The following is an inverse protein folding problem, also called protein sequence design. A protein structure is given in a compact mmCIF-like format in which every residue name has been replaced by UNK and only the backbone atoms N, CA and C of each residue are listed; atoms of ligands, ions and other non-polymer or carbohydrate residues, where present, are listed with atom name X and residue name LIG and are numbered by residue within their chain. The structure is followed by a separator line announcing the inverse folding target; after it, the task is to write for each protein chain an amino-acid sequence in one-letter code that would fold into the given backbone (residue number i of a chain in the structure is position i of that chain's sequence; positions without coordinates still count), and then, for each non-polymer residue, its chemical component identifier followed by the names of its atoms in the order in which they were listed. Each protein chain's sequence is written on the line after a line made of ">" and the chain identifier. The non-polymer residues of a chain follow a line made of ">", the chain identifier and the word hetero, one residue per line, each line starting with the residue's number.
data_IF_625364557252
#
_entry.id   IF_625364557252
#
_cell.length_a   1.000
_cell.length_b   1.000
_cell.length_c   1.000
_cell.angle_alpha   90.00
_cell.angle_beta   90.00
_cell.angle_gamma   90.00
#
_symmetry.space_group_name_H-M   'P 1'
#
loop_
_entity.id
_entity.type
_entity.pdbx_description
1 polymer ?
#
# COMPACT_ATOMS: atom_id res chain seq x y z
N UNK A 1 6.86 -32.20 -19.12
CA UNK A 1 5.35 -31.76 -18.73
C UNK A 1 5.32 -31.38 -16.83
N UNK A 2 5.41 -29.92 -17.87
CA UNK A 2 5.64 -28.87 -16.02
C UNK A 2 4.42 -29.09 -15.90
N UNK A 3 3.97 -29.41 -14.69
CA UNK A 3 2.35 -29.23 -13.60
C UNK A 3 1.99 -27.73 -13.45
N UNK A 4 0.61 -27.85 -13.07
CA UNK A 4 0.62 -26.72 -13.18
C UNK A 4 0.38 -26.04 -11.01
N UNK A 5 0.16 -24.64 -11.62
CA UNK A 5 0.86 -23.88 -10.46
C UNK A 5 2.10 -24.00 -9.41
N UNK A 6 2.85 -23.21 -9.81
CA UNK A 6 4.04 -22.32 -9.25
C UNK A 6 2.91 -22.11 -7.82
N UNK A 7 3.67 -22.59 -6.27
CA UNK A 7 3.31 -21.88 -5.18
C UNK A 7 3.75 -20.81 -5.07
N UNK A 8 2.94 -19.65 -5.92
CA UNK A 8 3.27 -18.83 -5.40
C UNK A 8 3.39 -18.47 -3.95
N UNK A 9 4.17 -18.22 -3.10
CA UNK A 9 3.45 -18.09 -1.50
C UNK A 9 2.69 -17.03 -1.23
N UNK A 10 1.90 -17.59 -0.61
CA UNK A 10 0.52 -16.91 0.38
C UNK A 10 1.46 -16.20 1.08
N UNK A 11 2.56 -15.90 1.75
CA UNK A 11 3.26 -14.95 2.45
C UNK A 11 3.51 -13.56 1.35
N UNK A 12 3.83 -13.11 0.76
CA UNK A 12 4.05 -12.18 0.31
C UNK A 12 3.35 -10.67 0.85
N UNK A 13 3.25 -10.52 2.20
CA UNK A 13 2.73 -9.30 2.21
C UNK A 13 4.39 -8.41 2.84
N UNK A 14 3.93 -7.23 2.09
CA UNK A 14 5.15 -6.42 2.39
C UNK A 14 4.58 -4.88 2.64
N UNK A 15 5.42 -4.36 3.36
CA UNK A 15 5.35 -3.01 3.49
C UNK A 15 6.72 -2.00 3.23
N UNK A 16 6.78 -1.34 2.03
CA UNK A 16 8.13 -0.12 1.98
C UNK A 16 7.65 1.04 1.98
N UNK A 17 8.57 1.97 2.53
CA UNK A 17 8.37 3.02 2.98
C UNK A 17 10.11 3.60 2.43
N UNK A 18 9.62 4.73 1.14
CA UNK A 18 10.86 5.70 1.33
C UNK A 18 10.17 7.39 0.93
N UNK A 19 11.22 8.11 1.38
CA UNK A 19 11.50 9.25 1.65
C UNK A 19 11.87 10.17 0.38
N UNK A 20 10.95 11.14 0.33
CA UNK A 20 11.69 12.09 -0.65
C UNK A 20 11.48 13.52 -0.81
N UNK A 21 12.01 14.34 -1.08
CA UNK A 21 12.31 15.99 -0.84
C UNK A 21 10.75 16.37 -0.26
N UNK A 22 9.45 15.81 -1.20
CA UNK A 22 8.15 16.70 -1.15
C UNK A 22 6.96 15.71 -0.72
N UNK A 23 7.50 14.34 -0.44
CA UNK A 23 6.55 13.41 0.52
C UNK A 23 7.38 12.13 0.94
N UNK A 24 6.55 11.38 1.23
CA UNK A 24 6.81 9.92 1.45
C UNK A 24 5.99 8.97 0.51
N UNK A 25 6.55 7.85 0.29
CA UNK A 25 6.26 7.02 -0.74
C UNK A 25 5.79 5.67 0.29
N UNK A 26 4.70 5.00 0.62
CA UNK A 26 4.39 3.85 1.32
C UNK A 26 3.87 2.75 0.27
N UNK A 27 4.55 1.37 0.27
CA UNK A 27 4.48 0.93 -0.46
C UNK A 27 3.76 -0.53 0.04
N UNK A 28 2.55 -0.83 -0.67
CA UNK A 28 2.08 -2.14 -0.07
C UNK A 28 1.78 -2.94 -0.97
N UNK A 29 1.85 -4.12 -0.57
CA UNK A 29 1.56 -5.64 -1.14
C UNK A 29 1.13 -6.75 -0.75
N UNK A 30 0.40 -7.02 -0.48
CA UNK A 30 -0.66 -8.65 0.08
C UNK A 30 -2.29 -8.84 -0.20
N UNK A 31 -2.86 -9.93 0.92
CA UNK A 31 -4.18 -10.03 0.34
C UNK A 31 -4.93 -8.63 0.36
N UNK A 32 -5.67 -8.53 -0.19
CA UNK A 32 -7.08 -8.01 -0.67
C UNK A 32 -8.16 -8.25 0.11
N UNK A 33 -8.85 -7.96 1.26
CA UNK A 33 -9.92 -7.82 2.06
C UNK A 33 -10.78 -6.93 2.19
N UNK A 34 -11.76 -6.95 2.51
CA UNK A 34 -12.80 -5.91 2.38
C UNK A 34 -12.23 -5.17 3.51
N UNK A 35 -12.33 -3.81 3.34
CA UNK A 35 -12.04 -3.14 4.33
C UNK A 35 -10.44 -2.55 4.03
N UNK A 36 -9.08 -3.68 4.09
CA UNK A 36 -7.90 -2.89 3.92
C UNK A 36 -7.81 -1.54 3.39
N UNK A 37 -8.31 -0.62 2.57
CA UNK A 37 -7.75 0.59 1.98
C UNK A 37 -8.49 1.53 3.34
N UNK A 38 -9.53 1.06 3.42
CA UNK A 38 -10.29 1.91 4.26
C UNK A 38 -9.10 1.88 6.02
N UNK A 39 -9.03 0.59 6.17
CA UNK A 39 -7.90 0.77 7.19
C UNK A 39 -6.93 1.29 7.27
N UNK A 40 -5.74 1.45 6.44
CA UNK A 40 -5.08 1.73 5.74
C UNK A 40 -5.15 3.53 5.57
N UNK A 41 -6.56 3.91 5.31
CA UNK A 41 -6.83 5.51 4.88
C UNK A 41 -6.95 5.95 6.46
N UNK A 42 -7.57 5.16 7.29
CA UNK A 42 -7.83 5.70 8.49
C UNK A 42 -6.43 5.34 9.17
N UNK A 43 -5.51 4.64 9.13
CA UNK A 43 -4.36 5.09 9.83
C UNK A 43 -3.54 6.41 9.30
N UNK A 44 -3.42 6.17 8.52
CA UNK A 44 -2.93 7.53 7.46
C UNK A 44 -3.27 8.95 8.17
N UNK A 45 -4.68 9.14 8.10
CA UNK A 45 -5.58 10.14 8.70
C UNK A 45 -5.43 10.56 10.10
N UNK A 46 -5.40 9.07 11.31
CA UNK A 46 -4.91 8.97 12.59
C UNK A 46 -3.61 9.97 12.69
N UNK A 47 -2.40 9.48 11.91
CA UNK A 47 -1.44 10.12 11.71
C UNK A 47 -1.12 11.52 11.40
N UNK A 48 -1.88 12.14 10.74
CA UNK A 48 -2.16 13.27 10.55
C UNK A 48 -1.35 13.52 9.20
N UNK A 49 -1.54 12.24 8.03
CA UNK A 49 -0.92 12.26 6.74
C UNK A 49 -2.07 12.86 5.43
N UNK A 50 -1.64 13.33 4.93
CA UNK A 50 -2.38 14.11 3.66
C UNK A 50 -2.12 13.09 2.92
N UNK A 51 -3.11 12.28 1.95
CA UNK A 51 -2.74 11.58 0.68
C UNK A 51 -2.59 12.68 -0.53
N UNK A 52 -0.90 12.64 -1.33
CA UNK A 52 -1.29 13.38 -2.40
C UNK A 52 -1.39 12.99 -3.84
N UNK A 53 -1.31 11.35 -3.35
CA UNK A 53 -1.04 10.61 -4.40
C UNK A 53 -1.52 8.79 -3.96
N UNK A 54 -2.15 8.31 -4.68
CA UNK A 54 -2.64 7.03 -4.58
C UNK A 54 -2.73 6.06 -5.79
N UNK A 55 -1.79 5.39 -6.00
CA UNK A 55 -2.28 4.13 -7.06
C UNK A 55 -2.56 2.71 -6.45
N UNK A 56 -3.51 1.83 -7.01
CA UNK A 56 -3.97 1.04 -6.53
C UNK A 56 -4.21 0.34 -6.80
N UNK A 57 -4.00 -1.37 -7.09
CA UNK A 57 -3.98 -2.52 -8.04
C UNK A 57 -4.84 -3.77 -7.68
N UNK A 58 -5.47 -4.61 -7.63
CA UNK A 58 -5.96 -5.71 -7.23
C UNK A 58 -6.64 -6.62 -8.41
N UNK A 59 -5.64 -7.96 -7.99
CA UNK A 59 -6.03 -9.13 -9.07
C UNK A 59 -6.00 -10.16 -8.30
N UNK A 60 -6.98 -11.10 -8.40
CA UNK A 60 -7.09 -12.38 -7.94
C UNK A 60 -6.66 -12.35 -6.60
N UNK A 61 -7.52 -11.63 -5.27
CA UNK A 61 -7.58 -11.75 -4.34
C UNK A 61 -6.23 -10.83 -3.24
N UNK A 62 -5.78 -9.63 -4.59
CA UNK A 62 -4.22 -9.85 -3.86
C UNK A 62 -4.29 -8.18 -4.42
N UNK A 63 -3.79 -6.99 -3.38
CA UNK A 63 -3.70 -5.90 -3.19
C UNK A 63 -1.87 -5.73 -3.81
N UNK A 64 -2.27 -4.44 -4.60
CA UNK A 64 -0.70 -3.47 -4.81
C UNK A 64 -1.23 -2.37 -4.14
N UNK A 65 -0.63 -1.19 -4.07
CA UNK A 65 -0.66 0.04 -3.37
C UNK A 65 0.69 0.79 -3.30
N UNK A 66 0.98 2.02 -4.08
CA UNK A 66 1.95 3.07 -3.84
C UNK A 66 1.11 4.86 -3.11
N UNK A 67 0.95 4.86 -2.31
CA UNK A 67 0.46 6.12 -1.52
C UNK A 67 1.73 6.84 -1.19
N UNK A 68 1.77 8.47 -2.12
CA UNK A 68 2.45 9.39 -1.99
C UNK A 68 1.72 10.23 -0.40
N UNK A 69 2.40 10.18 0.51
CA UNK A 69 1.95 11.10 1.82
C UNK A 69 2.53 12.44 1.82
N UNK A 70 2.25 13.39 2.65
CA UNK A 70 2.69 14.22 3.56
C UNK A 70 2.36 14.74 4.83
N UNK A 71 2.94 15.10 5.41
CA UNK A 71 2.40 15.77 6.72
C UNK A 71 0.88 16.43 6.85
N UNK A 72 0.63 16.75 7.13
CA UNK A 72 -0.88 17.63 7.55
C UNK A 72 -0.23 18.82 7.94
N UNK A 73 0.70 19.14 8.71
CA UNK A 73 1.06 20.28 9.11
C UNK A 73 1.89 21.34 8.24
N UNK A 74 2.69 20.08 7.61
CA UNK A 74 4.48 21.08 6.95
C UNK A 74 4.32 20.97 5.39
N UNK A 75 3.15 19.79 5.44
CA UNK A 75 2.94 19.45 3.69
C UNK A 75 4.53 18.45 3.41
N UNK A 76 4.90 18.53 4.01
CA UNK A 76 6.32 17.53 3.21
C UNK A 76 6.22 15.80 3.39
#
# INVERSE_FOLDING_TARGET
>A
SLGPESCFPTTMRSVGVKQTMDHTAIELMGSDRPGLLSEVSAVLTNLKCNIVNAEVWTHNMRAAAVMHVTDEETGS
#
